data_IF_441954563883
#
_entry.id   IF_441954563883
#
_cell.length_a   1.000
_cell.length_b   1.000
_cell.length_c   1.000
_cell.angle_alpha   90.00
_cell.angle_beta   90.00
_cell.angle_gamma   90.00
#
_symmetry.space_group_name_H-M   'P 1'
#
loop_
_entity.id
_entity.type
_entity.pdbx_description
1 polymer ?
#
# COMPACT_ATOMS: atom_id res chain seq x y z
N UNK A 1 6.36 11.20 4.59
CA UNK A 1 5.82 11.43 3.01
C UNK A 1 4.75 11.08 2.62
N UNK A 2 4.81 9.80 2.44
CA UNK A 2 3.30 9.06 1.93
C UNK A 2 2.48 9.42 2.77
N UNK A 3 2.39 9.04 3.81
CA UNK A 3 0.91 9.29 4.94
C UNK A 3 0.68 10.38 4.48
N UNK A 4 1.21 11.70 4.55
CA UNK A 4 0.44 12.98 4.11
C UNK A 4 -0.45 13.56 2.62
N UNK A 5 0.28 12.09 1.93
CA UNK A 5 -0.44 11.95 0.74
C UNK A 5 -1.48 11.18 0.70
N UNK A 6 -1.42 10.49 1.46
CA UNK A 6 -2.63 9.03 1.77
C UNK A 6 -4.18 10.04 2.35
N UNK A 7 -3.39 11.26 3.42
CA UNK A 7 -4.85 11.80 3.98
C UNK A 7 -4.94 12.80 2.99
N UNK A 8 -4.37 13.42 2.59
CA UNK A 8 -4.90 14.54 1.26
C UNK A 8 -5.59 14.32 0.47
N UNK A 9 -5.36 12.74 -0.03
CA UNK A 9 -6.20 11.86 -1.57
C UNK A 9 -7.77 11.72 -0.94
N UNK A 10 -7.08 11.68 0.63
CA UNK A 10 -9.06 10.65 1.61
C UNK A 10 -9.52 11.77 1.65
N UNK A 11 -9.25 13.09 2.03
CA UNK A 11 -9.52 14.36 2.57
C UNK A 11 -10.36 14.62 0.95
N UNK A 12 -9.62 14.96 -0.41
CA UNK A 12 -9.83 15.16 -1.52
C UNK A 12 -11.32 14.99 -2.23
N UNK A 13 -11.17 13.72 -1.55
CA UNK A 13 -12.03 12.56 -2.72
C UNK A 13 -13.18 12.30 -1.50
N UNK A 14 -13.02 13.10 -0.26
CA UNK A 14 -14.02 12.10 0.65
C UNK A 14 -14.33 10.66 1.04
N UNK A 15 -13.09 10.13 0.75
CA UNK A 15 -12.58 8.23 0.72
C UNK A 15 -13.22 7.87 2.50
N UNK A 16 -13.35 7.01 3.09
CA UNK A 16 -13.48 6.49 4.07
C UNK A 16 -11.77 5.73 4.11
N UNK A 17 -11.31 5.96 6.17
CA UNK A 17 -9.80 6.06 6.52
C UNK A 17 -10.15 4.20 6.14
N UNK A 18 -11.43 3.63 6.56
CA UNK A 18 -11.12 1.91 7.07
C UNK A 18 -11.35 1.47 5.39
N UNK A 19 -10.40 0.29 5.72
CA UNK A 19 -10.22 -0.13 4.38
C UNK A 19 -11.21 -1.08 4.13
N UNK A 20 -11.94 -1.92 4.68
CA UNK A 20 -13.19 -2.71 4.26
C UNK A 20 -14.32 -1.48 3.57
N UNK A 21 -14.44 -0.15 4.10
CA UNK A 21 -15.07 0.92 3.58
C UNK A 21 -14.25 0.99 1.91
N UNK A 22 -13.16 1.54 2.04
CA UNK A 22 -12.45 2.44 0.72
C UNK A 22 -12.63 1.27 -0.11
N UNK A 23 -12.04 -0.54 0.31
CA UNK A 23 -11.68 -1.28 -0.68
C UNK A 23 -12.56 -1.04 -1.89
N UNK A 24 -14.16 -1.64 -1.81
CA UNK A 24 -14.81 -1.11 -3.02
C UNK A 24 -15.22 0.09 -3.77
N UNK A 25 -14.43 1.41 -3.33
CA UNK A 25 -14.45 2.56 -4.09
C UNK A 25 -12.93 2.17 -5.20
N UNK A 26 -11.94 1.79 -4.57
CA UNK A 26 -11.08 1.32 -5.27
C UNK A 26 -10.80 0.41 -6.24
N UNK A 27 -11.81 -0.28 -6.20
CA UNK A 27 -11.82 -1.64 -6.93
C UNK A 27 -12.97 -0.89 -7.90
N UNK A 28 -13.79 0.09 -7.69
CA UNK A 28 -15.01 0.66 -8.97
C UNK A 28 -14.23 1.10 -10.02
N UNK A 29 -12.71 2.11 -10.16
CA UNK A 29 -12.10 2.37 -11.20
C UNK A 29 -10.68 2.58 -10.65
N UNK A 30 -9.92 1.54 -11.02
CA UNK A 30 -8.37 1.27 -10.71
C UNK A 30 -7.52 2.33 -11.48
N UNK A 31 -8.12 2.71 -12.85
CA UNK A 31 -7.52 3.19 -13.61
C UNK A 31 -7.50 5.08 -13.33
N UNK A 32 -8.28 5.23 -12.65
CA UNK A 32 -8.47 6.69 -11.77
C UNK A 32 -6.90 7.49 -11.00
N UNK A 33 -7.07 8.62 -11.70
CA UNK A 33 -5.43 9.08 -11.24
C UNK A 33 -5.55 8.71 -9.71
N UNK A 34 -6.46 9.30 -8.93
CA UNK A 34 -6.40 9.38 -7.37
C UNK A 34 -6.28 7.82 -6.71
N UNK A 35 -6.80 6.91 -7.39
CA UNK A 35 -7.18 5.55 -6.87
C UNK A 35 -5.55 5.43 -7.16
N UNK A 36 -4.90 5.49 -8.45
CA UNK A 36 -3.59 5.56 -8.47
C UNK A 36 -2.66 5.82 -7.70
N UNK A 37 -2.57 7.26 -7.54
CA UNK A 37 -1.72 7.86 -6.77
C UNK A 37 -1.73 7.23 -5.27
N UNK A 38 -3.23 6.91 -4.64
CA UNK A 38 -3.59 6.45 -3.89
C UNK A 38 -2.67 4.88 -2.87
N UNK A 39 -2.80 4.26 -4.03
CA UNK A 39 -2.46 2.88 -3.97
C UNK A 39 -0.96 2.52 -4.60
N UNK A 40 0.13 3.33 -5.01
CA UNK A 40 1.35 4.20 -5.47
C UNK A 40 1.95 4.46 -3.81
N UNK A 41 1.17 5.26 -2.97
CA UNK A 41 1.78 5.98 -1.78
C UNK A 41 1.42 5.14 -0.60
N UNK A 42 0.41 4.41 -0.56
CA UNK A 42 0.03 3.16 0.56
C UNK A 42 1.27 2.54 0.34
N UNK A 43 1.43 1.76 -1.00
CA UNK A 43 2.22 0.66 -0.83
C UNK A 43 3.58 1.40 -0.39
N UNK A 44 4.16 2.41 -1.33
CA UNK A 44 5.37 3.48 -0.72
C UNK A 44 5.33 3.51 0.94
N UNK A 45 4.18 3.37 1.77
CA UNK A 45 3.92 3.57 3.35
C UNK A 45 4.70 2.32 3.70
N UNK A 46 4.27 0.83 3.15
CA UNK A 46 4.37 -0.05 3.73
C UNK A 46 5.90 -0.54 3.05
N UNK A 47 6.58 -0.39 2.47
CA UNK A 47 7.66 -0.10 2.09
C UNK A 47 8.70 0.71 3.00
N UNK A 48 8.18 1.64 3.43
CA UNK A 48 8.79 2.51 4.42
C UNK A 48 8.83 1.74 5.95
N UNK A 49 7.30 1.29 5.96
CA UNK A 49 7.57 0.81 7.47
C UNK A 49 7.98 -0.83 7.76
N UNK A 50 8.31 -1.55 6.73
CA UNK A 50 8.99 -2.37 6.87
C UNK A 50 10.29 -1.68 6.86
N UNK A 51 11.45 -1.22 6.38
CA UNK A 51 12.53 -0.75 6.45
C UNK A 51 12.85 -0.20 7.72
N UNK A 52 11.35 0.56 8.89
CA UNK A 52 11.87 0.83 10.27
C UNK A 52 11.50 -0.25 11.28
N UNK A 53 11.23 -1.42 10.48
CA UNK A 53 11.27 -2.66 11.64
C UNK A 53 9.56 -2.99 11.66
N UNK A 54 8.77 -2.25 10.89
CA UNK A 54 7.02 -2.42 11.40
C UNK A 54 6.77 -3.27 10.52
N UNK A 55 7.19 -4.89 10.34
CA UNK A 55 7.21 -5.56 9.47
C UNK A 55 5.03 -6.14 9.56
N UNK A 56 4.62 -5.84 10.62
CA UNK A 56 3.18 -6.28 10.71
C UNK A 56 2.32 -5.74 10.01
N UNK A 57 2.69 -3.86 9.86
CA UNK A 57 1.64 -2.89 9.11
C UNK A 57 2.20 -2.86 7.96
N UNK A 58 3.25 -2.68 7.48
CA UNK A 58 3.98 -3.28 6.22
C UNK A 58 3.26 -4.65 5.20
N UNK A 59 3.42 -5.80 6.20
CA UNK A 59 2.28 -6.75 5.58
C UNK A 59 1.04 -6.70 5.57
N UNK A 60 0.21 -6.27 6.57
CA UNK A 60 -1.00 -5.71 6.37
C UNK A 60 -1.54 -5.33 4.92
N UNK A 61 -0.40 -4.04 4.69
CA UNK A 61 -0.94 -2.49 3.68
C UNK A 61 0.10 -3.85 2.12
N UNK A 62 0.81 -4.80 2.07
CA UNK A 62 0.92 -5.79 1.21
C UNK A 62 -0.24 -6.30 0.86
N UNK A 63 -1.08 -7.22 2.09
CA UNK A 63 -2.46 -7.93 1.88
C UNK A 63 -3.18 -7.24 1.15
N UNK A 64 -3.67 -5.89 1.36
CA UNK A 64 -4.25 -4.97 1.01
C UNK A 64 -4.49 -4.68 -0.74
N UNK A 65 -3.40 -4.73 -0.70
CA UNK A 65 -2.85 -3.73 -2.40
C UNK A 65 -3.15 -5.21 -2.97
N UNK A 66 -2.44 -6.64 -2.50
CA UNK A 66 -2.45 -7.66 -3.37
C UNK A 66 -3.99 -8.06 -3.69
N UNK A 67 -5.58 -7.75 -2.59
CA UNK A 67 -6.62 -7.59 -3.28
C UNK A 67 -6.85 -6.85 -4.11
N UNK A 68 -6.72 -6.26 -4.50
CA UNK A 68 -6.87 -5.31 -5.94
C UNK A 68 -6.14 -5.70 -7.25
N UNK A 69 -4.82 -5.36 -7.20
CA UNK A 69 -3.82 -5.56 -8.10
C UNK A 69 -2.05 -5.98 -7.50
N UNK A 70 -1.72 -6.46 -7.45
CA UNK A 70 -1.10 -7.07 -6.75
C UNK A 70 0.54 -6.69 -7.70
N UNK A 71 0.78 -6.75 -8.74
CA UNK A 71 1.52 -6.77 -9.78
C UNK A 71 1.60 -5.37 -10.11
N UNK A 72 0.74 -4.69 -10.62
CA UNK A 72 0.79 -3.30 -10.84
C UNK A 72 1.28 -2.09 -10.03
N UNK A 73 0.96 -2.42 -8.77
CA UNK A 73 1.27 -1.30 -7.41
C UNK A 73 2.45 -1.79 -6.64
N UNK A 74 3.20 -2.97 -7.16
CA UNK A 74 4.27 -3.73 -6.81
C UNK A 74 3.94 -4.14 -5.08
N UNK A 75 3.32 -4.78 -5.20
CA UNK A 75 2.64 -5.71 -3.66
C UNK A 75 3.63 -7.50 -3.71
N UNK A 76 3.57 -7.58 -4.81
CA UNK A 76 4.92 -8.67 -4.59
C UNK A 76 6.07 -7.99 -4.75
N UNK A 77 6.67 -7.25 -5.17
CA UNK A 77 7.91 -7.22 -4.84
C UNK A 77 8.04 -6.41 -3.44
N UNK A 78 7.26 -5.93 -2.48
CA UNK A 78 7.47 -5.49 -0.82
C UNK A 78 7.25 -6.90 -0.20
N UNK A 79 5.95 -7.66 -0.96
CA UNK A 79 6.07 -9.18 -0.21
C UNK A 79 7.21 -9.74 -0.04
N UNK A 80 7.53 -9.77 -1.05
CA UNK A 80 9.15 -10.62 -1.63
C UNK A 80 10.29 -9.77 -0.81
N UNK A 81 10.61 -8.51 -0.70
CA UNK A 81 11.03 -7.67 0.43
C UNK A 81 11.29 -8.59 1.68
N UNK A 82 10.19 -8.36 2.22
CA UNK A 82 9.30 -9.11 3.73
C UNK A 82 9.35 -10.24 3.84
N UNK A 83 9.32 -11.23 3.29
CA UNK A 83 9.89 -12.60 3.14
C UNK A 83 10.98 -13.31 2.61
N UNK A 84 12.19 -12.02 2.19
CA UNK A 84 13.27 -12.99 1.85
C UNK A 84 14.43 -13.19 3.11
N UNK A 85 14.76 -14.12 3.27
CA UNK A 85 15.89 -14.45 4.11
C UNK A 85 16.63 -13.62 4.17
N UNK A 86 16.87 -12.50 5.13
CA UNK A 86 18.32 -12.11 5.53
C UNK A 86 19.15 -12.33 4.81
N UNK A 87 19.90 -12.46 3.94
CA UNK A 87 20.72 -12.65 3.87
C UNK A 87 21.77 -12.57 4.91
N UNK A 88 22.55 -13.50 5.12
CA UNK A 88 23.59 -13.09 6.19
C UNK A 88 24.99 -13.01 5.67
N UNK A 89 25.12 -11.55 5.73
CA UNK A 89 26.47 -10.90 5.27
C UNK A 89 27.47 -12.10 5.68
N UNK A 90 28.03 -12.99 5.01
CA UNK A 90 29.25 -13.22 4.87
C UNK A 90 30.67 -12.79 5.49
#
# INVERSE_FOLDING_TARGET
>A
MAIAVIERIQQAEQWPTQWDDLKPILLADLDDQSVRLYLSAYMASGLMLARLGNVAEAERITAHVQQLNAKEFGAETLFSILNSPLEDED
#
